data_IF_586196681090
#
_entry.id   IF_586196681090
#
_cell.length_a   1.000
_cell.length_b   1.000
_cell.length_c   1.000
_cell.angle_alpha   90.00
_cell.angle_beta   90.00
_cell.angle_gamma   90.00
#
_symmetry.space_group_name_H-M   'P 1'
#
loop_
_entity.id
_entity.type
_entity.pdbx_description
1 polymer ?
#
# COMPACT_ATOMS: atom_id res chain seq x y z
N UNK A 1 18.21 18.48 -3.70
CA UNK A 1 17.17 19.43 -2.98
C UNK A 1 15.14 18.60 -3.32
N UNK A 2 14.82 18.51 -3.96
CA UNK A 2 13.63 18.40 -4.16
C UNK A 2 13.40 16.72 -3.36
N UNK A 3 14.30 15.98 -3.07
CA UNK A 3 13.93 14.43 -2.17
C UNK A 3 13.64 15.31 -1.00
N UNK A 4 14.84 16.09 -0.32
CA UNK A 4 14.60 16.48 1.46
C UNK A 4 13.32 17.26 1.55
N UNK A 5 13.05 18.11 0.52
CA UNK A 5 11.73 18.71 0.99
C UNK A 5 10.42 17.85 0.65
N UNK A 6 10.89 16.53 0.11
CA UNK A 6 9.73 15.70 0.07
C UNK A 6 9.38 14.90 1.31
N UNK A 7 10.69 14.77 1.98
CA UNK A 7 10.95 14.09 2.83
C UNK A 7 9.91 14.94 4.15
N UNK A 8 11.16 15.97 4.40
CA UNK A 8 9.74 16.98 5.24
C UNK A 8 8.22 16.87 4.84
N UNK A 9 7.53 17.37 3.74
CA UNK A 9 6.40 17.60 3.42
C UNK A 9 5.43 15.60 3.83
N UNK A 10 6.30 14.63 3.60
CA UNK A 10 5.96 13.08 4.14
C UNK A 10 5.72 13.03 5.64
N UNK A 11 6.61 13.64 6.40
CA UNK A 11 7.22 14.07 7.81
C UNK A 11 6.00 14.60 8.76
N UNK A 12 5.93 15.76 7.99
CA UNK A 12 4.81 17.02 7.99
C UNK A 12 3.28 16.21 8.32
N UNK A 13 2.82 15.12 7.11
CA UNK A 13 2.16 14.33 6.86
C UNK A 13 1.54 13.81 7.88
N UNK A 14 2.36 12.85 8.37
CA UNK A 14 2.84 11.84 9.06
C UNK A 14 2.39 12.41 10.81
N UNK A 15 2.86 13.67 10.89
CA UNK A 15 2.90 14.20 12.31
C UNK A 15 1.73 14.82 12.13
N UNK A 16 0.57 15.03 11.41
CA UNK A 16 -0.32 15.35 11.57
C UNK A 16 -1.52 14.83 11.93
N UNK A 17 -1.34 13.02 11.18
CA UNK A 17 -2.11 11.65 11.36
C UNK A 17 -1.48 11.73 12.65
N UNK A 18 -0.77 11.96 13.48
CA UNK A 18 -0.41 11.48 15.16
C UNK A 18 -0.98 12.38 16.17
N UNK A 19 -1.79 13.98 15.54
CA UNK A 19 -2.48 14.61 16.04
C UNK A 19 -3.35 14.07 17.16
N UNK A 20 -4.57 13.35 16.38
CA UNK A 20 -5.29 12.56 16.97
C UNK A 20 -5.20 11.85 18.64
N UNK A 21 -3.97 10.69 18.36
CA UNK A 21 -3.36 9.92 18.98
C UNK A 21 -2.83 10.80 20.29
N UNK A 22 -1.79 11.55 20.15
CA UNK A 22 -1.57 12.62 20.89
C UNK A 22 -2.06 13.54 21.80
N UNK A 23 -3.34 13.75 21.55
CA UNK A 23 -4.31 14.38 22.35
C UNK A 23 -5.42 13.33 23.08
N UNK A 24 -5.85 12.54 22.42
CA UNK A 24 -6.00 11.16 23.17
C UNK A 24 -4.97 10.63 24.94
N UNK A 25 -3.93 10.57 24.03
CA UNK A 25 -2.44 10.69 25.80
C UNK A 25 -2.54 11.87 26.43
N UNK A 26 -3.41 12.90 26.39
CA UNK A 26 -2.94 14.06 27.23
C UNK A 26 -4.09 13.66 28.28
N UNK A 27 -5.07 13.13 27.88
CA UNK A 27 -5.86 12.59 29.12
C UNK A 27 -5.29 11.15 30.13
N UNK A 28 -3.68 10.91 29.95
CA UNK A 28 -2.94 9.78 30.64
C UNK A 28 -2.61 10.54 32.46
N UNK A 29 -3.17 9.91 33.27
CA UNK A 29 -3.26 10.81 34.59
C UNK A 29 -1.91 9.77 35.02
N UNK A 30 -0.80 10.27 36.07
CA UNK A 30 -0.06 9.63 36.48
C UNK A 30 -0.26 9.26 38.19
N UNK A 31 -0.49 7.98 38.11
CA UNK A 31 -0.86 7.22 40.00
C UNK A 31 -0.70 6.08 39.49
N UNK A 32 -0.61 5.52 40.80
CA UNK A 32 -0.84 3.95 41.17
C UNK A 32 -2.41 3.13 41.67
N UNK A 33 -3.58 4.74 41.72
CA UNK A 33 -4.74 3.65 41.99
C UNK A 33 -5.64 2.62 40.86
N UNK A 34 -6.29 1.60 41.58
CA UNK A 34 -6.30 1.10 40.80
C UNK A 34 -7.67 1.25 39.59
N UNK A 35 -8.21 2.62 39.83
CA UNK A 35 -9.13 3.73 38.95
C UNK A 35 -8.52 3.91 37.80
N UNK A 36 -7.44 4.39 37.90
CA UNK A 36 -6.17 5.13 37.13
C UNK A 36 -6.00 4.30 36.14
N UNK A 37 -5.61 3.02 36.66
CA UNK A 37 -4.85 1.80 36.37
C UNK A 37 -6.12 1.12 34.63
N UNK A 38 -7.10 1.67 35.23
CA UNK A 38 -8.40 1.00 34.47
C UNK A 38 -8.14 1.99 33.48
N UNK A 39 -8.25 3.06 33.74
CA UNK A 39 -8.90 4.40 33.06
C UNK A 39 -7.73 4.62 31.60
N UNK A 40 -6.37 4.28 32.41
CA UNK A 40 -5.55 4.71 31.29
C UNK A 40 -4.65 3.31 30.54
N UNK A 41 -5.28 2.38 30.96
CA UNK A 41 -5.71 1.01 29.93
C UNK A 41 -6.27 1.35 28.75
N UNK A 42 -7.63 1.92 28.65
CA UNK A 42 -8.30 2.29 27.73
C UNK A 42 -7.87 2.97 27.19
N UNK A 43 -7.45 4.66 27.89
CA UNK A 43 -6.75 5.58 26.86
C UNK A 43 -5.34 4.80 26.22
N UNK A 44 -4.95 4.02 26.49
CA UNK A 44 -3.22 3.40 25.37
C UNK A 44 -4.15 2.39 24.06
N UNK A 45 -5.64 1.93 24.76
CA UNK A 45 -6.06 1.08 23.78
C UNK A 45 -6.51 2.00 22.90
N UNK A 46 -7.06 3.11 23.02
CA UNK A 46 -7.93 4.01 22.24
C UNK A 46 -7.25 4.64 21.18
N UNK A 47 -6.25 5.21 21.65
CA UNK A 47 -4.66 5.81 21.24
C UNK A 47 -4.29 4.73 20.03
N UNK A 48 -4.00 3.39 20.38
CA UNK A 48 -3.20 2.63 19.76
C UNK A 48 -4.12 2.38 18.43
N UNK A 49 -5.95 2.04 18.43
CA UNK A 49 -6.88 2.16 17.64
C UNK A 49 -6.55 3.32 16.69
N UNK A 50 -6.72 4.75 17.08
CA UNK A 50 -6.62 5.81 16.42
C UNK A 50 -5.41 5.74 15.38
N UNK A 51 -4.39 5.49 16.29
CA UNK A 51 -3.15 5.53 14.96
C UNK A 51 -3.37 4.23 14.65
N UNK A 52 -3.78 3.08 14.52
CA UNK A 52 -3.92 2.25 13.25
C UNK A 52 -4.74 2.52 12.12
N UNK A 53 -5.86 3.73 12.69
CA UNK A 53 -6.73 4.17 11.36
C UNK A 53 -6.77 5.36 11.20
N UNK A 54 -6.02 6.34 11.98
CA UNK A 54 -5.76 7.82 11.32
C UNK A 54 -4.85 7.71 10.14
N UNK A 55 -3.65 6.98 10.37
CA UNK A 55 -2.33 6.86 9.43
C UNK A 55 -3.23 6.36 7.74
N UNK A 56 -3.59 5.58 8.09
CA UNK A 56 -3.95 4.88 6.79
C UNK A 56 -5.06 5.91 5.93
N UNK A 57 -6.03 6.33 6.76
CA UNK A 57 -6.81 7.26 6.25
C UNK A 57 -6.40 8.37 5.69
N UNK A 58 -6.03 9.06 6.10
CA UNK A 58 -4.79 10.18 5.87
C UNK A 58 -3.69 9.84 4.74
N UNK A 59 -3.33 8.88 4.07
CA UNK A 59 -2.74 8.42 3.64
C UNK A 59 -3.40 7.80 2.11
N UNK A 60 -4.40 7.42 2.43
CA UNK A 60 -5.88 7.99 1.46
C UNK A 60 -6.62 8.73 0.89
N UNK A 61 -6.57 9.23 1.83
CA UNK A 61 -7.17 10.81 1.53
C UNK A 61 -6.22 11.60 0.74
N UNK A 62 -4.92 11.69 1.16
CA UNK A 62 -3.37 12.75 0.16
C UNK A 62 -3.56 11.75 -1.16
N UNK A 63 -3.74 10.26 -1.10
CA UNK A 63 -4.10 9.56 -2.56
C UNK A 63 -4.62 10.50 -3.46
N UNK A 64 -5.41 10.47 -3.00
CA UNK A 64 -6.91 10.58 -3.82
C UNK A 64 -6.90 12.19 -3.95
N UNK A 65 -6.30 13.23 -3.55
CA UNK A 65 -5.92 14.79 -3.75
C UNK A 65 -4.93 14.67 -4.89
N UNK A 66 -3.86 14.13 -4.68
CA UNK A 66 -2.67 14.17 -5.17
C UNK A 66 -2.43 13.57 -6.59
N UNK A 67 -3.50 12.15 -6.93
CA UNK A 67 -2.96 11.26 -8.02
C UNK A 67 -4.86 11.30 -8.78
N UNK A 68 -5.24 10.81 -7.73
CA UNK A 68 -6.64 10.53 -8.14
C UNK A 68 -6.67 9.16 -8.89
N UNK A 69 -7.50 9.16 -9.83
CA UNK A 69 -7.57 7.60 -10.84
C UNK A 69 -6.24 7.58 -11.69
N UNK A 70 -5.04 6.72 -11.74
CA UNK A 70 -3.89 7.00 -12.67
C UNK A 70 -4.49 5.86 -13.90
N UNK A 71 -4.40 6.66 -15.10
CA UNK A 71 -4.59 5.79 -16.50
C UNK A 71 -3.13 5.27 -16.79
N UNK A 72 -2.61 4.77 -17.50
CA UNK A 72 -1.61 3.76 -17.65
C UNK A 72 -1.18 4.11 -19.09
N UNK A 73 0.30 3.39 -19.22
CA UNK A 73 1.40 4.00 -20.26
C UNK A 73 1.60 4.98 -20.56
N UNK A 74 2.63 5.03 -19.65
CA UNK A 74 3.61 6.56 -19.85
C UNK A 74 4.38 6.65 -18.82
N UNK A 75 6.08 6.54 -19.33
CA UNK A 75 6.83 7.31 -18.46
C UNK A 75 7.29 8.62 -17.75
N UNK A 76 7.32 9.00 -16.69
CA UNK A 76 6.89 10.35 -16.27
C UNK A 76 8.19 10.71 -16.12
N UNK A 77 8.61 11.83 -17.07
CA UNK A 77 10.00 12.32 -16.88
C UNK A 77 10.73 12.84 -15.83
N UNK A 78 11.80 12.85 -15.34
CA UNK A 78 12.46 13.30 -14.23
C UNK A 78 12.41 14.59 -13.67
N UNK A 79 12.80 15.02 -12.74
CA UNK A 79 12.05 16.41 -11.80
C UNK A 79 10.80 17.05 -12.18
N UNK A 80 9.68 16.11 -12.96
CA UNK A 80 8.18 16.74 -13.15
C UNK A 80 7.28 17.16 -11.62
N UNK A 81 6.83 18.07 -11.68
CA UNK A 81 5.38 18.45 -10.39
C UNK A 81 4.93 17.00 -10.49
N UNK A 82 4.31 16.09 -11.37
CA UNK A 82 3.90 14.99 -11.63
C UNK A 82 4.62 13.41 -10.92
N UNK A 83 6.16 13.64 -11.14
CA UNK A 83 6.73 12.68 -10.57
C UNK A 83 7.14 13.01 -8.67
N UNK A 84 7.29 13.78 -8.54
CA UNK A 84 6.94 14.60 -6.93
C UNK A 84 6.08 13.91 -6.03
N UNK A 85 4.52 14.26 -7.06
CA UNK A 85 3.08 14.13 -6.90
C UNK A 85 3.21 12.28 -6.73
N UNK A 86 3.82 11.57 -7.32
CA UNK A 86 3.86 10.08 -7.56
C UNK A 86 4.69 9.56 -6.23
N UNK A 87 5.86 9.99 -6.33
CA UNK A 87 7.10 9.88 -4.95
C UNK A 87 6.82 10.18 -3.36
N UNK A 88 5.58 11.34 -3.59
CA UNK A 88 5.26 11.61 -1.85
C UNK A 88 4.13 10.47 -1.88
N UNK A 89 3.35 10.05 -2.40
CA UNK A 89 2.59 8.95 -2.59
C UNK A 89 2.73 7.65 -1.96
N UNK A 90 3.86 7.06 -3.38
CA UNK A 90 4.66 6.04 -3.09
C UNK A 90 5.04 5.89 -1.90
N UNK A 91 5.92 6.72 -0.95
CA UNK A 91 6.82 6.91 0.09
C UNK A 91 5.52 7.03 1.09
N UNK A 92 4.58 7.32 1.24
CA UNK A 92 3.28 7.31 2.35
C UNK A 92 2.90 6.07 2.22
N UNK A 93 2.91 5.76 1.28
CA UNK A 93 2.29 4.01 0.77
C UNK A 93 3.17 3.14 1.45
N UNK A 94 4.27 3.61 1.12
CA UNK A 94 5.43 2.42 1.44
C UNK A 94 5.81 2.03 3.12
N UNK A 95 5.26 3.17 3.72
CA UNK A 95 5.44 3.27 5.44
C UNK A 95 4.06 2.23 5.87
N UNK A 96 3.32 2.21 5.01
CA UNK A 96 2.00 1.49 5.57
C UNK A 96 1.54 0.00 4.80
N UNK A 97 1.96 -0.24 3.99
CA UNK A 97 1.65 -0.94 2.89
C UNK A 97 2.10 -2.43 3.50
N UNK A 98 3.16 -2.43 4.21
CA UNK A 98 4.13 -3.83 4.72
C UNK A 98 3.17 -4.43 6.12
N UNK A 99 2.95 -3.28 7.26
CA UNK A 99 1.87 -3.46 8.47
C UNK A 99 0.81 -4.09 7.51
N UNK A 100 -0.50 -3.50 6.78
CA UNK A 100 -1.73 -3.91 6.66
C UNK A 100 -1.21 -5.25 6.22
N UNK A 101 -0.20 -5.40 4.90
CA UNK A 101 0.14 -6.97 4.08
C UNK A 101 -0.01 -7.98 5.23
N UNK A 102 0.83 -7.32 6.19
CA UNK A 102 0.93 -8.68 7.55
C UNK A 102 0.04 -8.47 8.64
N UNK A 103 -0.82 -7.77 8.50
CA UNK A 103 -2.09 -7.80 9.40
C UNK A 103 -3.15 -8.46 9.12
N UNK A 104 -3.32 -8.34 7.90
CA UNK A 104 -4.29 -8.62 6.80
C UNK A 104 -4.26 -9.74 6.40
N UNK A 105 -3.37 -10.23 6.00
CA UNK A 105 -2.84 -11.17 5.25
C UNK A 105 -3.69 -12.65 5.64
N UNK A 106 -3.97 -13.42 3.99
CA UNK A 106 -5.08 -14.65 4.11
C UNK A 106 -6.09 -14.40 4.38
N UNK A 107 -6.28 -12.87 4.59
CA UNK A 107 -7.42 -12.83 5.09
C UNK A 107 -8.64 -11.94 4.18
N UNK A 108 -9.96 -12.11 4.10
CA UNK A 108 -11.13 -11.08 3.28
C UNK A 108 -11.01 -10.03 3.09
N UNK A 109 -10.08 -9.50 3.73
CA UNK A 109 -9.63 -7.63 4.31
C UNK A 109 -8.93 -7.04 3.36
N UNK A 110 -7.91 -7.92 2.86
CA UNK A 110 -6.85 -6.96 1.98
C UNK A 110 -7.07 -7.02 1.20
N UNK A 111 -8.15 -7.90 -0.20
CA UNK A 111 -8.62 -7.51 -1.05
C UNK A 111 -9.46 -6.16 -1.22
N UNK A 112 -9.91 -6.32 0.18
CA UNK A 112 -11.56 -4.57 0.40
C UNK A 112 -10.24 -3.79 0.62
N UNK A 113 -9.36 -3.97 1.49
CA UNK A 113 -8.10 -2.69 1.69
C UNK A 113 -8.00 -2.09 0.31
N UNK A 114 -7.21 -2.80 -0.41
CA UNK A 114 -6.60 -2.55 -1.85
C UNK A 114 -7.56 -2.21 -2.30
N UNK A 115 -8.71 -2.62 -2.65
CA UNK A 115 -9.85 -1.89 -3.52
C UNK A 115 -10.12 -0.56 -3.16
N UNK A 116 -10.23 -0.19 -2.05
CA UNK A 116 -10.44 1.14 -1.62
C UNK A 116 -9.36 1.90 -1.70
N UNK A 117 -7.63 1.31 -1.96
CA UNK A 117 -6.71 2.17 -2.30
C UNK A 117 -6.44 1.86 -4.22
N UNK A 118 -7.73 1.59 -4.64
CA UNK A 118 -7.89 1.69 -6.11
C UNK A 118 -7.77 0.04 -6.99
N UNK A 119 -7.22 -0.77 -6.45
CA UNK A 119 -6.70 -2.02 -6.92
C UNK A 119 -7.82 -2.40 -7.40
N UNK A 120 -8.15 -2.79 -8.93
CA UNK A 120 -9.13 -4.10 -9.92
C UNK A 120 -8.90 -5.50 -8.92
N UNK A 121 -9.47 -6.04 -7.94
CA UNK A 121 -9.50 -7.18 -7.32
C UNK A 121 -10.99 -8.02 -7.29
N UNK A 122 -11.05 -9.22 -7.98
CA UNK A 122 -12.30 -9.57 -8.32
C UNK A 122 -12.68 -10.49 -6.97
N UNK A 123 -13.74 -11.33 -7.23
CA UNK A 123 -14.09 -11.79 -5.67
C UNK A 123 -13.61 -13.17 -5.46
N UNK A 124 -13.58 -13.89 -4.38
CA UNK A 124 -12.67 -15.21 -3.74
C UNK A 124 -11.17 -14.73 -4.49
N UNK A 125 -10.79 -13.73 -4.50
CA UNK A 125 -9.29 -13.51 -4.47
C UNK A 125 -8.63 -13.97 -3.04
N UNK A 126 -7.45 -15.11 -2.87
CA UNK A 126 -6.68 -15.42 -1.83
C UNK A 126 -5.21 -14.43 -2.23
N UNK A 127 -5.02 -13.67 -0.73
CA UNK A 127 -3.46 -12.71 -0.71
C UNK A 127 -2.96 -13.10 0.32
N UNK A 128 -1.80 -14.00 -0.20
CA UNK A 128 -1.54 -14.08 1.68
C UNK A 128 0.16 -13.16 1.38
N UNK A 129 -0.41 -11.95 2.61
CA UNK A 129 1.05 -10.69 2.81
C UNK A 129 1.51 -10.13 1.28
N UNK A 130 0.68 -10.11 0.40
CA UNK A 130 1.15 -9.46 -0.69
C UNK A 130 1.56 -8.20 -0.86
N UNK A 131 2.57 -7.43 -0.67
CA UNK A 131 3.01 -5.91 -0.74
C UNK A 131 2.70 -6.01 -2.35
N UNK A 132 1.14 -4.94 -2.40
CA UNK A 132 0.70 -4.35 -3.33
C UNK A 132 1.23 -2.88 -3.16
N UNK A 133 2.49 -2.17 -4.37
CA UNK A 133 3.08 -0.73 -3.98
C UNK A 133 2.36 -0.21 -4.55
N UNK A 134 1.76 -0.27 -5.99
CA UNK A 134 0.56 0.55 -6.78
C UNK A 134 -0.59 0.43 -6.90
N UNK A 135 -1.85 0.12 -5.57
CA UNK A 135 -3.13 -0.81 -5.73
C UNK A 135 -3.87 -0.54 -7.47
N UNK A 136 -3.69 1.05 -7.57
CA UNK A 136 -4.11 1.20 -8.96
C UNK A 136 -3.84 0.84 -10.26
N UNK A 137 -2.44 0.15 -10.59
CA UNK A 137 -2.14 -0.11 -11.78
C UNK A 137 -2.23 -1.81 -11.62
N UNK A 138 -2.64 -2.48 -9.90
CA UNK A 138 -2.43 -3.99 -10.34
C UNK A 138 -4.54 -4.54 -10.50
N UNK A 139 -4.26 -5.19 -11.46
CA UNK A 139 -5.76 -6.03 -11.67
C UNK A 139 -5.38 -7.58 -11.43
N UNK A 140 -5.99 -8.03 -10.80
CA UNK A 140 -6.59 -9.56 -10.23
C UNK A 140 -7.95 -9.90 -10.50
N UNK A 141 -8.34 -11.06 -11.27
CA UNK A 141 -9.39 -11.70 -11.62
C UNK A 141 -9.99 -13.03 -10.21
N UNK A 142 -11.25 -12.93 -10.55
CA UNK A 142 -11.82 -13.63 -9.90
C UNK A 142 -11.24 -14.70 -9.29
N UNK A 143 -11.67 -15.39 -7.82
CA UNK A 143 -10.81 -16.75 -7.92
C UNK A 143 -9.32 -16.92 -8.14
N UNK A 144 -8.38 -15.89 -7.93
CA UNK A 144 -7.28 -15.81 -7.57
C UNK A 144 -6.49 -15.90 -6.79
N UNK A 145 -5.35 -17.01 -6.52
CA UNK A 145 -4.52 -16.88 -5.41
C UNK A 145 -3.06 -16.26 -5.83
N UNK A 146 -2.82 -15.04 -5.05
CA UNK A 146 -1.82 -14.84 -4.74
C UNK A 146 -0.75 -15.64 -3.47
N UNK A 147 0.21 -16.31 -3.65
CA UNK A 147 1.10 -16.31 -2.41
C UNK A 147 2.00 -15.26 -2.16
N UNK A 148 2.65 -16.06 -0.91
CA UNK A 148 3.59 -15.28 -0.26
C UNK A 148 5.13 -14.47 -0.89
N UNK A 149 5.05 -13.29 -0.69
CA UNK A 149 6.53 -12.72 -1.48
C UNK A 149 5.97 -12.62 -3.16
N UNK A 150 5.25 -12.46 -3.52
CA UNK A 150 4.91 -12.49 -4.76
C UNK A 150 4.87 -10.73 -5.16
N UNK A 151 5.80 -10.69 -5.88
CA UNK A 151 5.96 -9.08 -6.35
C UNK A 151 5.45 -8.88 -7.45
N UNK A 152 4.39 -7.90 -7.59
CA UNK A 152 3.82 -7.08 -8.38
C UNK A 152 4.42 -5.83 -9.18
N UNK A 153 5.34 -6.30 -10.05
CA UNK A 153 6.51 -4.50 -10.82
C UNK A 153 5.43 -4.16 -11.20
N UNK A 154 4.86 -2.66 -10.78
CA UNK A 154 4.11 -1.44 -11.36
C UNK A 154 4.99 -0.17 -11.46
N UNK A 155 6.64 -0.54 -10.97
CA UNK A 155 6.95 0.98 -10.86
C UNK A 155 8.43 0.57 -11.39
N UNK A 156 9.10 1.56 -11.85
CA UNK A 156 10.74 1.03 -12.17
C UNK A 156 11.48 2.53 -12.13
N UNK A 157 12.38 2.72 -11.39
CA UNK A 157 12.71 4.24 -11.94
C UNK A 157 14.13 3.96 -12.74
N UNK A 158 14.10 4.33 -13.94
CA UNK A 158 15.36 4.68 -15.41
C UNK A 158 16.34 5.28 -14.50
N UNK A 159 17.89 4.81 -15.35
CA UNK A 159 18.97 6.09 -14.96
C UNK A 159 18.85 6.90 -15.64
N UNK A 160 17.53 7.28 -16.30
CA UNK A 160 17.68 8.94 -16.77
C UNK A 160 17.13 9.43 -15.21
N UNK A 161 16.15 8.75 -14.84
CA UNK A 161 15.54 9.39 -13.58
C UNK A 161 14.25 9.62 -13.62
N UNK A 162 13.56 9.24 -14.56
CA UNK A 162 12.41 8.91 -15.70
C UNK A 162 12.02 7.93 -14.40
N UNK A 163 10.29 7.83 -14.26
CA UNK A 163 9.94 6.71 -13.81
C UNK A 163 9.17 6.03 -14.90
N UNK A 164 8.77 4.99 -15.00
CA UNK A 164 8.02 4.41 -15.71
C UNK A 164 6.93 3.45 -14.84
N UNK A 165 5.72 3.68 -15.75
CA UNK A 165 4.60 3.22 -14.97
C UNK A 165 3.50 2.07 -15.66
N UNK A 166 3.57 0.55 -15.35
CA UNK A 166 2.21 -0.14 -16.04
C UNK A 166 1.65 -0.77 -15.45
N UNK A 167 0.24 -1.18 -16.25
CA UNK A 167 -0.20 -2.29 -15.74
C UNK A 167 -0.03 -3.54 -15.27
N UNK A 168 0.33 -4.27 -14.24
CA UNK A 168 0.09 -5.84 -14.01
C UNK A 168 -1.40 -6.45 -13.92
N UNK A 169 -1.46 -7.10 -14.93
CA UNK A 169 -3.04 -7.76 -14.50
C UNK A 169 -2.79 -9.08 -14.16
N UNK A 170 -3.59 -10.07 -13.97
CA UNK A 170 -3.41 -11.11 -13.41
C UNK A 170 -5.21 -11.68 -13.85
N UNK A 171 -5.45 -12.88 -14.88
CA UNK A 171 -6.33 -13.55 -15.25
C UNK A 171 -7.23 -13.93 -13.87
N UNK A 172 -8.42 -14.56 -14.10
CA UNK A 172 -9.06 -15.26 -13.36
C UNK A 172 -9.03 -16.54 -13.10
N UNK A 173 -8.89 -17.57 -12.23
CA UNK A 173 -8.14 -18.15 -11.46
C UNK A 173 -7.31 -18.56 -11.81
N UNK A 174 -6.36 -17.55 -11.62
CA UNK A 174 -4.78 -18.11 -11.61
C UNK A 174 -4.35 -18.50 -10.25
N UNK A 175 -2.90 -19.35 -10.15
CA UNK A 175 -2.36 -19.66 -9.08
C UNK A 175 -1.08 -18.72 -9.58
N UNK A 176 -0.58 -17.65 -8.66
CA UNK A 176 0.63 -17.09 -8.41
C UNK A 176 1.51 -17.75 -7.38
N UNK A 177 2.31 -18.25 -7.85
CA UNK A 177 3.09 -19.39 -5.92
C UNK A 177 4.44 -18.62 -5.34
N UNK A 178 4.81 -18.63 -4.83
CA UNK A 178 5.52 -17.78 -3.71
C UNK A 178 6.92 -17.44 -4.30
N UNK A 179 7.49 -15.77 -4.30
CA UNK A 179 8.32 -15.44 -4.91
C UNK A 179 8.43 -15.11 -6.45
N UNK A 180 7.25 -15.51 -6.58
CA UNK A 180 7.34 -14.99 -8.23
C UNK A 180 7.43 -13.43 -8.17
N UNK A 181 7.90 -13.26 -9.20
CA UNK A 181 7.77 -11.25 -9.64
C UNK A 181 7.30 -11.48 -11.10
N UNK A 182 6.56 -10.39 -11.04
CA UNK A 182 5.16 -10.26 -12.47
C UNK A 182 5.83 -8.97 -12.67
N UNK A 183 6.93 -8.75 -14.09
CA UNK A 183 7.25 -7.74 -14.21
C UNK A 183 6.26 -6.38 -14.73
N UNK A 184 7.31 -5.36 -15.24
CA UNK A 184 5.86 -3.93 -15.83
C UNK A 184 5.73 -4.81 -16.86
N UNK A 185 3.98 -4.15 -16.83
CA UNK A 185 3.26 -4.31 -17.94
C UNK A 185 2.79 -5.93 -17.99
N UNK A 186 3.01 -7.25 -17.77
CA UNK A 186 2.98 -7.84 -17.16
C UNK A 186 1.27 -8.71 -17.45
N UNK A 187 1.42 -9.74 -17.91
CA UNK A 187 -0.79 -10.05 -18.39
C UNK A 187 -0.28 -11.53 -18.19
N UNK A 188 -1.09 -11.96 -17.05
CA UNK A 188 -1.41 -13.70 -17.30
C UNK A 188 -2.60 -14.08 -17.31
N UNK A 189 -2.81 -14.59 -18.17
CA UNK A 189 -3.66 -15.41 -18.77
C UNK A 189 -4.80 -16.36 -17.97
N UNK A 190 -6.16 -16.12 -17.98
CA UNK A 190 -7.14 -16.88 -17.12
C UNK A 190 -6.77 -18.66 -16.67
N UNK A 191 -6.65 -19.09 -15.09
CA UNK A 191 -6.35 -20.55 -15.25
C UNK A 191 -5.02 -20.37 -15.37
N UNK A 192 -3.96 -20.19 -15.55
CA UNK A 192 -2.69 -19.99 -15.32
C UNK A 192 -2.18 -20.05 -13.92
N UNK A 193 -1.14 -21.34 -14.20
CA UNK A 193 -0.22 -21.51 -12.51
C UNK A 193 1.18 -20.68 -13.54
N UNK A 194 1.68 -20.00 -12.46
CA UNK A 194 3.27 -19.24 -12.44
C UNK A 194 3.79 -19.77 -11.17
N UNK A 195 4.97 -20.82 -11.53
CA UNK A 195 5.54 -21.46 -10.73
C UNK A 195 6.67 -21.05 -9.92
N UNK A 196 6.82 -21.09 -8.23
CA UNK A 196 7.48 -20.47 -7.33
C UNK A 196 8.98 -19.93 -8.12
N UNK A 197 9.28 -19.13 -7.99
CA UNK A 197 11.39 -18.22 -7.79
C UNK A 197 10.82 -17.67 -9.75
N UNK A 198 9.75 -17.92 -10.03
CA UNK A 198 9.67 -17.40 -11.78
C UNK A 198 9.85 -16.27 -11.39
N UNK A 199 10.59 -15.46 -12.82
CA UNK A 199 10.87 -13.77 -12.97
C UNK A 199 10.21 -14.27 -14.74
N UNK A 200 8.68 -13.09 -14.28
CA UNK A 200 8.51 -13.02 -15.97
C UNK A 200 8.72 -11.45 -16.04
N UNK A 201 9.87 -10.88 -17.33
CA UNK A 201 9.74 -10.02 -17.55
C UNK A 201 9.22 -9.31 -18.60
N UNK A 202 9.13 -8.46 -18.80
CA UNK A 202 8.01 -7.38 -19.85
C UNK A 202 8.08 -8.32 -21.11
N UNK A 203 6.66 -8.41 -21.82
CA UNK A 203 6.55 -8.03 -23.24
C UNK A 203 5.98 -8.02 -23.87
#
# INVERSE_FOLDING_TARGET
MFKVFGLLVVYSIVGIALLPTLAVLRGFGYGIESRLLIVNGLILILALVLFMVTLPFVVWVVKMLLIGKRQTNRTVAACSWKHFRIWVVDRLWAMIVGSIAETFGGTATLPIIYRAFGARIGNNVFLDDTVLRNPELVEIGDGSIVERDAVLETFVELPSGSIMLDRVKVGSRCIIEPNTVLGLGCKIGDGSVVCALTHIERR
#
